data_IF_383435486263
#
_entry.id   IF_383435486263
#
_cell.length_a   1.000
_cell.length_b   1.000
_cell.length_c   1.000
_cell.angle_alpha   90.00
_cell.angle_beta   90.00
_cell.angle_gamma   90.00
#
_symmetry.space_group_name_H-M   'P 1'
#
loop_
_entity.id
_entity.type
_entity.pdbx_description
1 polymer ?
#
# COMPACT_ATOMS: atom_id res chain seq x y z
N UNK A 1 7.84 -32.47 8.64
CA UNK A 1 8.55 -33.34 9.32
C UNK A 1 9.74 -32.23 10.17
N UNK A 2 10.09 -31.85 10.97
CA UNK A 2 10.64 -30.98 11.45
C UNK A 2 10.40 -29.73 11.52
N UNK A 3 9.17 -28.78 11.57
CA UNK A 3 8.89 -27.85 11.49
C UNK A 3 7.75 -27.62 12.89
N UNK A 4 7.56 -26.84 13.64
CA UNK A 4 6.68 -26.22 14.31
C UNK A 4 5.88 -25.13 14.20
N UNK A 5 5.09 -24.86 13.79
CA UNK A 5 4.94 -23.53 13.20
C UNK A 5 3.50 -23.37 13.37
N UNK A 6 2.57 -22.34 13.84
CA UNK A 6 1.46 -22.05 14.25
C UNK A 6 1.28 -20.41 13.62
N UNK A 7 0.10 -19.95 12.98
CA UNK A 7 -0.23 -18.88 12.57
C UNK A 7 -1.33 -19.06 11.28
N UNK A 8 -1.47 -18.15 10.34
CA UNK A 8 -2.18 -17.87 9.14
C UNK A 8 -1.71 -18.10 7.87
N UNK A 9 -2.70 -18.66 7.02
CA UNK A 9 -1.78 -18.37 5.39
C UNK A 9 -3.03 -18.28 4.34
N UNK A 10 -2.57 -18.20 3.39
CA UNK A 10 -3.72 -18.25 2.07
C UNK A 10 -3.58 -19.75 1.32
N UNK A 11 -4.88 -20.15 1.15
CA UNK A 11 -5.71 -21.24 0.46
C UNK A 11 -4.72 -21.04 -0.67
N UNK A 12 -3.73 -22.95 -0.73
CA UNK A 12 -2.90 -23.11 -1.53
C UNK A 12 -1.44 -22.58 -1.37
N UNK A 13 -1.14 -22.12 -0.20
CA UNK A 13 0.33 -21.60 0.20
C UNK A 13 0.72 -22.63 0.85
N UNK A 14 1.71 -22.99 1.00
CA UNK A 14 2.39 -24.39 1.44
C UNK A 14 3.15 -24.02 3.29
N UNK A 15 3.42 -22.29 3.60
CA UNK A 15 3.63 -22.18 4.97
C UNK A 15 2.74 -21.30 5.61
N UNK A 16 3.16 -21.30 6.79
CA UNK A 16 2.43 -19.79 7.53
C UNK A 16 3.25 -18.30 7.11
N UNK A 17 1.96 -17.80 6.86
CA UNK A 17 2.50 -16.11 6.16
C UNK A 17 2.66 -15.33 7.49
N UNK A 18 1.96 -15.74 8.36
CA UNK A 18 1.38 -14.37 9.67
C UNK A 18 1.86 -15.51 10.72
N UNK A 19 2.71 -16.00 11.83
CA UNK A 19 2.88 -16.85 12.85
C UNK A 19 3.82 -16.89 13.69
N UNK A 20 3.87 -17.95 14.40
CA UNK A 20 5.34 -18.04 14.73
C UNK A 20 5.94 -19.40 15.08
N UNK A 21 6.69 -20.10 15.09
CA UNK A 21 7.62 -20.84 15.49
C UNK A 21 8.00 -20.77 17.34
N UNK A 22 8.39 -22.27 17.83
CA UNK A 22 8.64 -22.22 18.94
C UNK A 22 10.02 -20.96 19.37
N UNK A 23 11.02 -20.59 18.23
CA UNK A 23 11.78 -19.35 18.72
C UNK A 23 12.03 -17.86 18.11
N UNK A 24 10.90 -17.58 17.14
CA UNK A 24 10.88 -16.70 16.76
C UNK A 24 8.94 -16.37 16.19
N UNK A 25 8.50 -14.75 16.35
CA UNK A 25 7.31 -14.35 15.15
C UNK A 25 7.36 -13.46 14.63
N UNK A 26 6.71 -13.43 13.87
CA UNK A 26 6.76 -13.01 12.46
C UNK A 26 4.84 -12.27 12.17
N UNK A 27 4.99 -10.82 11.42
CA UNK A 27 4.31 -9.98 11.28
C UNK A 27 4.20 -9.38 9.82
N UNK A 28 3.20 -8.92 8.70
CA UNK A 28 3.53 -8.62 7.69
C UNK A 28 2.47 -7.95 7.73
N UNK A 29 2.95 -6.48 6.67
CA UNK A 29 1.97 -5.18 6.26
C UNK A 29 3.06 -5.28 4.99
N UNK A 30 1.94 -4.34 3.95
CA UNK A 30 2.47 -4.08 2.78
C UNK A 30 2.99 -2.71 2.84
N UNK A 31 4.61 -2.89 2.21
CA UNK A 31 5.95 -2.05 2.49
C UNK A 31 4.96 -0.64 1.83
N UNK A 32 4.10 -0.65 0.83
CA UNK A 32 3.84 0.41 -0.18
C UNK A 32 4.82 0.57 -1.04
N UNK A 33 5.37 -0.53 -1.73
CA UNK A 33 6.60 -0.01 -2.63
C UNK A 33 6.55 0.28 -3.92
N UNK A 34 6.79 1.43 -4.38
CA UNK A 34 6.41 1.64 -6.08
C UNK A 34 7.70 1.05 -6.50
N UNK A 35 7.30 -0.45 -6.82
CA UNK A 35 8.02 -1.27 -7.60
C UNK A 35 7.03 -1.58 -9.13
N UNK A 36 6.69 -1.15 -10.05
CA UNK A 36 6.04 -0.66 -10.67
C UNK A 36 6.40 0.74 -11.76
N UNK A 37 6.38 0.58 -12.99
CA UNK A 37 6.49 1.74 -14.07
C UNK A 37 5.74 1.81 -14.98
N UNK A 38 4.70 2.53 -15.36
CA UNK A 38 4.40 3.00 -16.85
C UNK A 38 5.31 3.48 -17.53
N UNK A 39 5.45 2.78 -19.21
CA UNK A 39 6.52 3.34 -20.32
C UNK A 39 5.39 4.00 -21.32
N UNK A 40 5.25 4.73 -21.95
CA UNK A 40 4.81 5.55 -23.02
C UNK A 40 5.42 5.27 -23.94
N UNK A 41 5.30 4.20 -24.76
CA UNK A 41 5.66 3.62 -26.30
C UNK A 41 5.38 4.27 -27.53
N UNK A 42 6.58 4.39 -28.09
CA UNK A 42 6.75 5.23 -29.38
C UNK A 42 6.19 3.52 -30.72
N UNK A 43 5.42 3.21 -31.21
CA UNK A 43 5.42 2.07 -32.01
C UNK A 43 5.02 2.44 -33.36
N UNK A 44 5.63 1.62 -34.17
CA UNK A 44 5.35 1.74 -35.78
C UNK A 44 5.45 -0.20 -36.27
N UNK A 45 4.10 0.06 -36.40
CA UNK A 45 3.90 -1.28 -36.70
C UNK A 45 4.03 -2.76 -35.90
N UNK A 46 4.53 -3.58 -35.46
CA UNK A 46 5.38 -4.20 -34.67
C UNK A 46 6.56 -3.84 -34.16
N UNK A 47 6.86 -2.77 -34.53
CA UNK A 47 8.24 -2.17 -33.28
C UNK A 47 7.87 -1.18 -32.28
N UNK A 48 8.76 -1.08 -31.82
CA UNK A 48 8.39 -0.06 -30.94
C UNK A 48 10.14 0.81 -30.61
N UNK A 49 10.04 1.73 -30.68
CA UNK A 49 11.13 2.83 -30.73
C UNK A 49 11.73 2.34 -29.23
N UNK A 50 13.33 2.17 -28.81
CA UNK A 50 13.78 2.18 -27.49
C UNK A 50 15.60 2.57 -28.03
N UNK A 51 15.54 3.26 -26.86
CA UNK A 51 17.40 3.91 -26.87
C UNK A 51 17.74 4.02 -28.13
N UNK A 52 16.34 5.12 -28.68
CA UNK A 52 16.81 5.49 -30.63
C UNK A 52 16.80 4.89 -31.66
N UNK A 53 16.92 3.42 -31.08
CA UNK A 53 16.20 2.32 -32.01
C UNK A 53 15.00 1.72 -32.74
N UNK A 54 14.48 1.17 -33.49
CA UNK A 54 13.26 0.41 -33.33
C UNK A 54 13.69 -0.91 -33.64
N UNK A 55 12.81 -1.71 -32.89
CA UNK A 55 13.33 -3.00 -31.85
C UNK A 55 11.84 -3.79 -32.39
N UNK A 56 11.52 -4.68 -33.11
CA UNK A 56 10.93 -5.72 -32.70
C UNK A 56 9.77 -6.05 -31.37
N UNK A 57 8.50 -5.86 -31.38
CA UNK A 57 7.82 -6.43 -30.21
C UNK A 57 7.79 -7.78 -29.96
N UNK A 58 7.43 -8.24 -29.25
CA UNK A 58 7.77 -9.78 -28.95
C UNK A 58 5.73 -9.93 -28.97
N UNK A 59 5.04 -11.02 -29.72
CA UNK A 59 3.73 -11.65 -29.81
C UNK A 59 3.26 -12.82 -29.61
N UNK A 60 2.80 -12.89 -28.79
CA UNK A 60 2.18 -14.35 -27.93
C UNK A 60 0.91 -14.51 -28.17
N UNK A 61 0.12 -15.23 -28.87
CA UNK A 61 -1.37 -15.49 -28.86
C UNK A 61 -1.85 -16.69 -27.35
N UNK A 62 -2.39 -16.11 -26.52
CA UNK A 62 -3.04 -16.68 -25.78
C UNK A 62 -4.28 -16.94 -25.85
N UNK A 63 -4.38 -17.89 -25.51
CA UNK A 63 -6.07 -18.89 -25.99
C UNK A 63 -6.92 -19.15 -24.71
N UNK A 64 -7.83 -18.46 -24.74
CA UNK A 64 -8.79 -18.67 -23.45
C UNK A 64 -10.31 -19.13 -23.56
N UNK A 65 -10.15 -20.28 -22.57
CA UNK A 65 -11.50 -21.16 -22.90
C UNK A 65 -12.66 -20.19 -21.89
N UNK A 66 -13.39 -19.48 -22.59
CA UNK A 66 -14.83 -18.99 -21.98
C UNK A 66 -16.06 -19.92 -22.02
N UNK A 67 -16.57 -20.31 -20.82
CA UNK A 67 -17.62 -20.80 -20.06
C UNK A 67 -18.80 -20.23 -21.05
N UNK A 68 -19.04 -21.10 -22.09
CA UNK A 68 -20.64 -21.03 -22.50
C UNK A 68 -20.02 -20.19 -24.32
N UNK A 69 -18.82 -20.03 -24.42
CA UNK A 69 -18.39 -19.15 -25.60
C UNK A 69 -17.56 -19.32 -26.34
N UNK A 70 -16.69 -20.80 -25.82
CA UNK A 70 -15.76 -21.30 -26.66
C UNK A 70 -14.20 -20.49 -26.74
N UNK A 71 -13.68 -20.63 -27.26
CA UNK A 71 -12.02 -20.13 -27.16
C UNK A 71 -12.48 -19.08 -27.57
N UNK A 72 -11.54 -17.82 -27.22
CA UNK A 72 -11.08 -16.76 -27.65
C UNK A 72 -9.44 -16.55 -27.54
N UNK A 73 -8.77 -16.35 -28.54
CA UNK A 73 -7.63 -16.00 -28.99
C UNK A 73 -7.11 -14.38 -28.69
N UNK A 74 -6.10 -14.36 -27.65
CA UNK A 74 -6.04 -12.66 -27.66
C UNK A 74 -4.44 -12.15 -27.69
N UNK A 75 -3.80 -11.12 -28.67
CA UNK A 75 -2.47 -11.10 -28.94
C UNK A 75 -2.50 -10.19 -27.48
N UNK A 76 -0.59 -10.68 -27.25
CA UNK A 76 0.01 -10.46 -26.21
C UNK A 76 1.14 -9.37 -26.63
N UNK A 77 1.17 -8.30 -26.66
CA UNK A 77 2.53 -8.18 -27.00
C UNK A 77 3.28 -7.28 -26.28
N UNK A 78 4.48 -7.71 -25.95
CA UNK A 78 5.77 -7.36 -25.07
C UNK A 78 7.04 -6.37 -25.72
N UNK A 79 6.88 -5.80 -25.34
CA UNK A 79 8.16 -4.27 -25.71
C UNK A 79 9.50 -4.77 -24.28
N UNK A 80 10.50 -4.38 -25.00
CA UNK A 80 11.52 -4.31 -24.06
C UNK A 80 11.16 -3.63 -22.01
N UNK A 81 10.37 -2.90 -21.91
CA UNK A 81 10.09 -2.79 -20.88
C UNK A 81 8.96 -3.26 -20.06
N UNK A 82 8.17 -4.45 -21.13
CA UNK A 82 7.45 -5.33 -20.62
C UNK A 82 5.72 -5.58 -22.06
N UNK A 83 4.88 -6.03 -21.37
CA UNK A 83 3.90 -6.65 -22.05
C UNK A 83 2.77 -4.88 -21.96
N UNK A 84 2.47 -5.02 -22.78
CA UNK A 84 1.08 -3.66 -23.66
C UNK A 84 0.04 -3.70 -23.25
N UNK A 85 -0.38 -2.85 -22.23
CA UNK A 85 -1.29 -3.10 -21.35
C UNK A 85 -2.87 -2.19 -21.98
N UNK A 86 -2.44 -1.07 -23.05
CA UNK A 86 -3.66 -0.44 -23.65
C UNK A 86 -4.66 -0.91 -24.05
N UNK A 87 -4.35 -2.34 -24.64
CA UNK A 87 -6.15 -2.66 -24.89
C UNK A 87 -7.03 -2.96 -23.97
N UNK A 88 -6.34 -3.07 -23.07
CA UNK A 88 -7.37 -3.37 -21.53
C UNK A 88 -7.57 -2.38 -20.61
N UNK A 89 -6.81 -0.69 -21.27
CA UNK A 89 -7.09 0.03 -20.47
C UNK A 89 -8.29 1.01 -21.10
N UNK A 90 -9.17 1.11 -20.57
CA UNK A 90 -10.27 2.23 -20.75
C UNK A 90 -9.86 3.50 -21.09
N UNK A 91 -10.30 4.42 -22.12
CA UNK A 91 -10.08 5.42 -22.56
C UNK A 91 -8.42 6.06 -22.73
N UNK A 92 -7.33 4.92 -22.69
CA UNK A 92 -6.20 5.17 -23.36
C UNK A 92 -5.64 4.52 -24.35
N UNK A 93 -5.27 6.00 -25.78
CA UNK A 93 -5.30 5.60 -27.06
C UNK A 93 -4.02 5.64 -27.03
N UNK A 94 -2.52 6.22 -25.81
CA UNK A 94 -1.23 5.83 -26.14
C UNK A 94 -1.04 4.41 -25.61
N UNK A 95 0.20 3.53 -26.38
CA UNK A 95 1.04 2.92 -26.45
C UNK A 95 1.29 2.35 -24.95
N UNK A 96 1.24 1.83 -23.33
CA UNK A 96 1.64 2.08 -22.83
C UNK A 96 1.81 0.81 -22.32
N UNK A 97 3.09 0.22 -21.87
CA UNK A 97 3.96 -1.02 -21.01
C UNK A 97 4.05 -0.94 -19.69
N UNK A 98 3.98 -1.84 -18.99
CA UNK A 98 4.27 -1.99 -17.83
C UNK A 98 5.50 -2.93 -17.45
N UNK A 99 6.52 -2.07 -17.33
CA UNK A 99 7.82 -2.63 -16.38
C UNK A 99 7.60 -3.10 -14.80
N UNK A 100 7.44 -3.92 -14.60
CA UNK A 100 7.33 -4.93 -12.87
C UNK A 100 8.33 -5.29 -12.10
N UNK A 101 8.92 -5.30 -11.02
CA UNK A 101 9.44 -6.17 -10.18
C UNK A 101 8.87 -7.69 -10.50
N UNK A 102 7.78 -7.54 -10.64
CA UNK A 102 7.50 -8.89 -10.25
C UNK A 102 8.09 -9.86 -11.72
N UNK A 103 7.70 -9.36 -12.66
CA UNK A 103 8.57 -9.67 -13.36
C UNK A 103 9.62 -10.40 -13.98
N UNK A 104 10.90 -9.34 -12.70
CA UNK A 104 12.18 -10.41 -12.82
C UNK A 104 12.21 -11.52 -11.74
N UNK A 105 11.24 -12.23 -11.46
CA UNK A 105 10.74 -13.72 -10.63
C UNK A 105 11.35 -13.25 -9.28
N UNK A 106 11.83 -14.48 -8.78
CA UNK A 106 12.03 -14.17 -7.40
C UNK A 106 11.51 -16.03 -6.62
N UNK A 107 11.93 -16.20 -5.25
CA UNK A 107 11.21 -17.22 -4.78
C UNK A 107 10.69 -16.96 -3.54
N UNK A 108 9.38 -16.15 -3.21
CA UNK A 108 8.70 -15.78 -2.25
C UNK A 108 8.20 -17.29 -1.60
N UNK A 109 7.65 -18.44 -1.96
CA UNK A 109 7.66 -19.53 -1.63
C UNK A 109 9.08 -20.10 -0.64
N UNK A 110 10.10 -20.35 -1.31
CA UNK A 110 11.22 -20.76 -1.03
C UNK A 110 11.67 -19.59 0.66
N UNK A 111 11.43 -18.38 0.01
CA UNK A 111 11.70 -17.10 1.29
C UNK A 111 10.58 -17.68 2.61
N UNK A 112 9.74 -17.80 2.28
CA UNK A 112 8.48 -18.34 3.60
C UNK A 112 8.75 -19.06 3.88
N UNK A 113 9.19 -20.18 3.06
CA UNK A 113 9.62 -21.66 4.12
C UNK A 113 10.58 -21.39 4.55
N UNK A 114 11.77 -20.82 4.60
CA UNK A 114 13.17 -20.70 5.10
C UNK A 114 12.84 -19.49 5.87
N UNK A 115 11.78 -18.77 6.30
CA UNK A 115 11.00 -17.67 7.47
C UNK A 115 10.35 -18.63 8.64
N UNK A 116 9.83 -19.62 8.19
CA UNK A 116 9.03 -20.34 8.35
C UNK A 116 9.99 -21.60 9.60
N UNK A 117 11.11 -21.44 9.29
CA UNK A 117 12.25 -22.21 10.17
C UNK A 117 13.15 -21.62 10.73
N UNK A 118 13.48 -19.99 10.93
CA UNK A 118 14.21 -19.59 11.30
C UNK A 118 13.93 -19.51 12.30
N UNK A 119 15.72 -19.62 13.40
CA UNK A 119 15.24 -19.56 14.98
C UNK A 119 16.01 -18.58 15.31
N UNK A 120 16.38 -17.45 14.74
CA UNK A 120 17.26 -16.03 15.31
C UNK A 120 16.84 -15.33 13.83
N UNK A 121 17.42 -13.97 14.78
CA UNK A 121 17.24 -12.80 13.46
C UNK A 121 18.56 -12.95 12.65
N UNK A 122 19.49 -13.55 12.47
CA UNK A 122 19.83 -14.09 11.38
C UNK A 122 19.38 -14.73 10.02
N UNK A 123 19.17 -15.76 10.57
CA UNK A 123 18.81 -16.60 9.46
C UNK A 123 17.34 -16.33 9.24
N UNK A 124 16.43 -15.15 10.10
CA UNK A 124 14.98 -14.73 9.25
C UNK A 124 15.67 -13.56 8.83
N UNK A 125 16.57 -12.78 8.64
CA UNK A 125 17.07 -11.60 7.95
C UNK A 125 17.39 -12.62 6.42
N UNK A 126 18.23 -13.58 6.69
CA UNK A 126 18.77 -14.58 5.73
C UNK A 126 16.88 -14.68 4.69
N UNK A 127 16.49 -15.51 5.57
CA UNK A 127 15.00 -15.50 4.62
C UNK A 127 14.23 -14.57 4.32
N UNK A 128 14.30 -13.28 4.81
CA UNK A 128 13.10 -12.29 3.92
C UNK A 128 14.19 -11.55 3.40
N UNK A 129 15.24 -11.66 2.59
CA UNK A 129 15.93 -11.44 1.99
C UNK A 129 15.68 -11.94 0.34
N UNK A 130 15.27 -13.11 1.06
CA UNK A 130 14.55 -13.73 -0.67
C UNK A 130 13.45 -13.31 -0.82
N UNK A 131 12.46 -12.29 -0.47
CA UNK A 131 10.92 -11.90 -0.81
C UNK A 131 11.46 -10.54 -1.70
N UNK A 132 11.46 -10.64 -2.43
CA UNK A 132 11.30 -9.51 -3.67
C UNK A 132 10.21 -8.80 -4.03
N UNK A 133 9.47 -9.54 -3.73
CA UNK A 133 8.13 -9.20 -4.35
C UNK A 133 6.78 -9.75 -4.13
N UNK A 134 5.62 -9.41 -3.32
CA UNK A 134 4.89 -7.78 -2.94
C UNK A 134 5.78 -7.63 -2.12
N UNK A 135 6.21 -6.31 -1.96
CA UNK A 135 7.03 -5.64 -0.49
C UNK A 135 6.31 -5.44 0.46
N UNK A 136 7.07 -6.09 1.91
CA UNK A 136 6.30 -5.74 3.06
C UNK A 136 6.75 -5.57 3.93
N UNK A 137 6.42 -4.87 4.47
CA UNK A 137 6.91 -4.82 6.47
C UNK A 137 6.89 -5.97 7.19
N UNK A 138 8.30 -6.44 7.49
CA UNK A 138 8.10 -8.03 8.74
C UNK A 138 8.33 -7.55 9.71
N UNK A 139 7.81 -7.22 10.72
CA UNK A 139 8.16 -7.34 11.90
C UNK A 139 8.52 -8.88 12.75
N UNK A 140 8.84 -8.56 13.63
CA UNK A 140 9.92 -9.97 14.05
C UNK A 140 10.23 -9.61 15.94
N UNK A 141 9.98 -10.54 16.43
CA UNK A 141 9.83 -10.96 17.74
C UNK A 141 10.61 -12.09 17.95
N UNK A 142 11.54 -12.53 19.36
CA UNK A 142 12.22 -13.83 19.94
C UNK A 142 12.03 -14.37 20.81
N UNK A 143 12.22 -15.14 21.71
CA UNK A 143 12.18 -15.51 22.98
C UNK A 143 13.53 -14.54 23.67
N UNK A 144 14.37 -14.31 22.83
CA UNK A 144 15.17 -14.01 24.25
C UNK A 144 14.92 -11.94 24.01
N UNK A 145 13.50 -11.95 23.68
CA UNK A 145 13.52 -10.44 23.92
C UNK A 145 13.49 -9.49 22.68
N UNK A 146 14.23 -9.93 21.46
CA UNK A 146 14.62 -9.10 20.82
C UNK A 146 13.47 -8.58 19.98
N UNK A 147 12.90 -7.52 19.38
CA UNK A 147 12.25 -7.05 18.31
C UNK A 147 12.92 -6.36 17.08
N UNK A 148 12.14 -6.21 16.03
CA UNK A 148 12.70 -5.70 14.93
C UNK A 148 11.71 -5.47 13.64
N UNK A 149 11.70 -4.39 12.73
CA UNK A 149 10.73 -4.32 11.31
C UNK A 149 12.08 -4.22 10.36
N UNK A 150 11.70 -5.10 9.41
CA UNK A 150 12.31 -5.34 8.18
C UNK A 150 11.60 -4.76 6.65
N UNK A 151 11.79 -3.91 6.07
CA UNK A 151 11.29 -3.48 4.51
C UNK A 151 11.40 -4.65 3.81
N UNK A 152 11.08 -5.93 3.09
CA UNK A 152 11.39 -7.07 2.39
C UNK A 152 10.73 -6.68 1.66
N UNK A 153 12.13 -6.26 0.36
CA UNK A 153 11.23 -6.03 -1.31
C UNK A 153 12.17 -5.68 -2.01
N UNK A 154 12.51 -5.98 -3.16
CA UNK A 154 13.57 -5.02 -4.61
C UNK A 154 13.02 -3.38 -4.57
N UNK A 155 13.81 -2.38 -4.61
CA UNK A 155 13.60 -1.30 -4.72
C UNK A 155 14.18 -1.05 -5.59
N UNK A 156 13.60 -0.82 -7.09
CA UNK A 156 14.46 -0.11 -7.86
C UNK A 156 15.02 0.76 -8.32
N UNK A 157 16.39 0.94 -8.83
CA UNK A 157 16.95 2.19 -8.98
C UNK A 157 16.73 2.45 -10.55
N UNK A 158 16.01 4.08 -10.47
CA UNK A 158 15.66 4.86 -12.13
C UNK A 158 16.54 5.61 -12.72
N UNK A 159 16.62 6.02 -13.16
CA UNK A 159 17.25 7.27 -13.71
C UNK A 159 16.69 8.76 -13.36
N UNK A 160 15.39 8.21 -13.67
CA UNK A 160 14.60 9.50 -13.36
C UNK A 160 12.97 9.18 -12.87
N UNK A 161 12.60 10.28 -12.58
CA UNK A 161 10.57 10.43 -12.98
C UNK A 161 10.12 10.05 -11.53
N UNK A 162 9.11 10.77 -11.36
CA UNK A 162 8.47 10.74 -10.27
C UNK A 162 7.99 9.60 -9.26
N UNK A 163 7.28 8.85 -10.08
CA UNK A 163 6.65 7.29 -10.02
C UNK A 163 5.51 7.65 -10.26
N UNK A 164 5.30 9.08 -10.47
CA UNK A 164 3.62 9.32 -10.43
C UNK A 164 2.86 9.21 -11.79
N UNK A 165 3.67 9.27 -13.07
CA UNK A 165 3.45 9.60 -14.46
C UNK A 165 3.95 8.23 -15.64
N UNK A 166 3.29 8.06 -16.23
CA UNK A 166 3.53 7.10 -16.78
C UNK A 166 5.12 8.06 -17.76
N UNK A 167 5.80 7.31 -17.95
CA UNK A 167 7.70 8.34 -18.94
C UNK A 167 7.56 8.00 -20.23
N UNK A 168 8.09 8.55 -21.23
CA UNK A 168 8.90 7.78 -22.57
C UNK A 168 9.84 7.22 -22.46
N UNK A 169 9.43 5.69 -22.98
CA UNK A 169 9.82 4.87 -23.45
C UNK A 169 11.24 4.59 -24.26
N UNK A 170 10.98 5.98 -25.38
CA UNK A 170 11.98 5.69 -26.74
C UNK A 170 13.40 6.26 -26.46
N UNK A 171 13.64 6.83 -25.67
CA UNK A 171 15.33 7.96 -25.15
C UNK A 171 16.00 6.88 -24.17
N UNK A 172 15.52 6.08 -23.67
CA UNK A 172 16.16 5.28 -22.03
C UNK A 172 16.88 6.28 -21.01
N UNK A 173 16.12 7.48 -20.95
CA UNK A 173 16.46 8.20 -19.76
C UNK A 173 15.70 7.77 -18.80
N UNK A 174 14.75 7.22 -18.70
CA UNK A 174 13.91 7.02 -17.77
C UNK A 174 14.20 5.34 -17.41
N UNK A 175 15.20 4.41 -18.02
CA UNK A 175 15.58 3.29 -17.26
C UNK A 175 15.72 2.84 -15.69
N UNK A 176 14.97 1.38 -15.77
CA UNK A 176 16.02 0.96 -14.50
C UNK A 176 17.54 0.74 -14.41
N UNK A 177 17.97 1.08 -13.89
CA UNK A 177 19.47 0.79 -13.48
C UNK A 177 19.88 0.20 -12.66
N UNK A 178 19.20 -1.03 -12.14
CA UNK A 178 18.91 -1.93 -10.63
C UNK A 178 18.76 -1.29 -9.79
N UNK A 179 18.95 -2.55 -9.04
CA UNK A 179 17.87 -2.59 -7.60
C UNK A 179 18.77 -1.92 -6.50
N UNK A 180 18.38 -1.10 -5.02
CA UNK A 180 18.85 -1.39 -4.04
C UNK A 180 19.55 -2.82 -3.58
N UNK A 181 20.77 -2.51 -2.64
CA UNK A 181 21.24 -3.93 -2.63
C UNK A 181 20.16 -4.07 -0.88
N UNK A 182 19.61 -5.87 -0.73
CA UNK A 182 19.03 -5.38 0.60
C UNK A 182 19.59 -5.32 1.59
N UNK A 183 20.68 -5.48 2.02
CA UNK A 183 21.35 -4.44 2.93
C UNK A 183 21.08 -3.35 3.35
N UNK A 184 20.82 -2.61 2.58
CA UNK A 184 20.29 -1.16 2.82
C UNK A 184 18.86 -1.15 2.67
N UNK A 185 18.21 -1.95 2.81
CA UNK A 185 16.89 -1.91 3.00
C UNK A 185 16.43 -1.88 4.19
N UNK A 186 14.95 -0.55 4.59
CA UNK A 186 14.81 -0.21 6.00
C UNK A 186 14.79 -0.88 6.69
N UNK A 187 15.43 -0.68 8.12
CA UNK A 187 15.28 -1.77 8.95
C UNK A 187 15.41 -1.48 10.64
N UNK A 188 15.02 -1.73 12.01
CA UNK A 188 15.01 -1.37 13.09
C UNK A 188 15.22 -2.40 13.88
N UNK A 189 16.41 -2.34 14.69
CA UNK A 189 16.44 -3.67 15.61
C UNK A 189 16.61 -3.03 17.06
N UNK A 190 15.68 -3.25 17.89
CA UNK A 190 15.69 -3.09 19.53
C UNK A 190 16.35 -1.46 19.41
N UNK A 191 14.75 -1.22 18.96
CA UNK A 191 14.77 0.31 19.44
C UNK A 191 15.05 0.76 20.45
N UNK A 192 15.41 1.83 20.92
CA UNK A 192 15.33 2.53 22.35
C UNK A 192 13.79 2.70 22.96
N UNK A 193 12.88 3.04 22.58
CA UNK A 193 11.31 3.30 22.48
C UNK A 193 10.76 1.86 22.88
N UNK A 194 11.49 0.82 22.69
CA UNK A 194 10.86 -0.32 23.24
C UNK A 194 9.66 -1.46 22.78
N UNK A 195 9.57 -0.54 21.04
CA UNK A 195 8.45 -1.10 20.42
C UNK A 195 9.13 -1.04 18.85
N UNK A 196 7.88 -1.40 17.76
CA UNK A 196 8.28 -1.70 16.60
C UNK A 196 7.26 -1.55 16.12
N UNK A 197 6.21 -0.29 15.15
CA UNK A 197 5.39 -0.90 14.44
C UNK A 197 5.48 -0.42 12.74
N UNK A 198 4.41 -1.16 11.97
CA UNK A 198 4.32 -1.24 10.71
C UNK A 198 2.64 -1.42 10.33
N UNK A 199 2.14 -0.41 9.68
CA UNK A 199 0.90 -0.13 9.46
C UNK A 199 0.59 1.00 7.93
N UNK A 200 1.76 0.45 7.38
CA UNK A 200 1.56 0.61 5.21
C UNK A 200 2.24 2.07 5.44
N UNK A 201 2.54 2.82 6.43
CA UNK A 201 2.63 4.05 6.51
C UNK A 201 4.84 4.11 5.97
N UNK A 202 5.62 5.38 5.76
CA UNK A 202 6.86 5.16 5.27
C UNK A 202 7.68 4.18 6.27
N UNK A 203 8.81 3.05 5.88
CA UNK A 203 9.55 2.55 6.48
C UNK A 203 10.28 3.10 7.00
N UNK A 204 10.89 4.67 6.34
CA UNK A 204 11.77 5.28 6.50
C UNK A 204 11.74 6.71 6.64
N UNK A 205 12.78 7.61 7.32
CA UNK A 205 12.58 9.29 7.07
C UNK A 205 13.42 9.33 6.02
N UNK A 206 13.27 10.31 5.31
CA UNK A 206 13.78 11.31 4.54
C UNK A 206 15.35 11.55 4.35
N UNK A 207 16.07 10.88 5.37
CA UNK A 207 17.18 10.64 4.81
C UNK A 207 17.51 9.24 4.63
N UNK A 208 16.66 8.41 4.49
CA UNK A 208 17.30 7.15 3.71
C UNK A 208 17.75 6.94 2.75
N UNK A 209 17.62 8.23 1.82
CA UNK A 209 18.18 8.71 0.39
C UNK A 209 17.98 7.98 -1.04
N UNK A 210 17.39 6.42 -0.82
CA UNK A 210 16.72 6.01 -1.84
C UNK A 210 15.05 6.27 -2.21
N UNK A 211 14.51 6.26 -3.43
CA UNK A 211 13.31 6.61 -3.31
C UNK A 211 12.48 5.17 -3.27
N UNK A 212 11.62 5.27 -2.21
CA UNK A 212 10.50 4.21 -2.04
C UNK A 212 8.95 4.12 -2.05
N UNK A 213 8.26 5.26 -2.24
CA UNK A 213 6.88 5.29 -2.47
C UNK A 213 6.75 6.56 -2.32
N UNK A 214 5.48 7.13 -2.79
CA UNK A 214 4.30 8.11 -2.62
C UNK A 214 2.90 7.31 -1.97
N UNK A 215 2.76 6.41 -2.11
CA UNK A 215 1.41 5.62 -2.65
C UNK A 215 0.91 5.17 -0.55
N UNK A 216 1.73 5.65 0.01
CA UNK A 216 1.49 5.49 1.41
C UNK A 216 0.04 5.14 1.97
N UNK A 217 -0.16 4.59 2.97
CA UNK A 217 -1.93 4.50 3.33
C UNK A 217 -1.80 5.58 4.33
N UNK A 218 -2.81 6.16 4.10
CA UNK A 218 -3.11 7.50 5.55
C UNK A 218 -2.50 7.28 7.01
N UNK A 219 -1.46 8.00 7.38
CA UNK A 219 -1.20 8.25 8.71
C UNK A 219 -1.89 7.66 9.84
N UNK A 220 -3.40 8.34 10.29
CA UNK A 220 -4.21 7.68 11.34
C UNK A 220 -3.51 6.36 11.83
N UNK A 221 -3.64 5.18 11.43
CA UNK A 221 -3.68 3.87 11.89
C UNK A 221 -1.96 4.10 12.80
N UNK A 222 -1.00 4.20 11.89
CA UNK A 222 0.06 4.70 12.33
C UNK A 222 0.10 5.25 13.47
N UNK A 223 0.01 6.93 13.35
CA UNK A 223 -0.31 7.48 14.85
C UNK A 223 -0.76 6.67 15.90
N UNK A 224 -2.11 6.23 15.48
CA UNK A 224 -3.10 5.32 16.84
C UNK A 224 -2.31 4.58 17.38
N UNK A 225 -1.72 3.17 16.86
CA UNK A 225 -0.79 2.79 17.04
C UNK A 225 0.65 2.99 17.86
N UNK A 226 1.03 3.53 17.52
CA UNK A 226 2.28 4.70 17.68
C UNK A 226 2.50 5.31 19.18
N UNK A 227 0.92 6.30 19.18
CA UNK A 227 0.40 6.41 20.31
C UNK A 227 0.17 6.00 21.74
N UNK A 228 -1.26 4.60 21.11
CA UNK A 228 -1.13 3.57 22.23
C UNK A 228 0.28 3.40 23.15
N UNK A 229 1.62 2.56 21.95
CA UNK A 229 2.51 1.83 22.70
C UNK A 229 3.50 2.94 23.22
N UNK A 230 3.61 4.35 22.86
CA UNK A 230 4.03 5.37 23.59
C UNK A 230 3.77 5.69 24.89
N UNK A 231 2.30 5.68 24.67
CA UNK A 231 1.36 5.64 26.33
C UNK A 231 1.41 4.84 27.20
N UNK A 232 1.46 3.43 26.74
CA UNK A 232 1.66 2.39 27.42
C UNK A 232 3.42 2.05 27.97
N UNK A 233 3.58 1.39 29.43
CA UNK A 233 4.76 1.10 30.35
C UNK A 233 4.74 -0.64 29.73
N UNK A 234 3.40 -1.18 30.37
CA UNK A 234 3.89 -2.43 29.63
C UNK A 234 2.40 -2.93 28.71
N UNK A 235 2.44 -4.23 28.18
CA UNK A 235 1.39 -4.38 27.01
C UNK A 235 1.15 -6.11 27.60
N UNK A 236 0.00 -6.37 28.25
CA UNK A 236 -0.82 -8.00 28.03
C UNK A 236 -0.87 -8.46 26.79
N UNK A 237 -0.98 -9.35 26.31
CA UNK A 237 -1.97 -10.48 25.24
C UNK A 237 -3.62 -9.52 25.00
N UNK A 238 -4.01 -9.27 26.13
CA UNK A 238 -5.57 -8.90 26.51
C UNK A 238 -5.48 -7.42 26.12
N UNK A 239 -4.32 -6.81 26.02
CA UNK A 239 -4.12 -5.50 26.07
C UNK A 239 -3.99 -5.49 24.27
N UNK A 240 -2.82 -6.10 23.88
CA UNK A 240 -2.72 -6.19 22.35
C UNK A 240 -4.07 -6.64 21.72
N UNK A 241 -4.72 -7.60 21.96
CA UNK A 241 -6.55 -7.78 21.89
C UNK A 241 -6.78 -6.79 21.11
N UNK A 242 -7.43 -5.93 22.38
CA UNK A 242 -7.98 -4.65 22.67
C UNK A 242 -7.84 -3.90 21.63
N UNK A 243 -5.98 -3.79 21.75
CA UNK A 243 -5.93 -2.42 20.69
C UNK A 243 -5.92 -2.82 19.03
N UNK A 244 -5.87 -4.50 18.90
CA UNK A 244 -6.83 -5.07 17.37
C UNK A 244 -8.28 -4.28 17.11
N UNK A 245 -8.67 -3.93 17.90
CA UNK A 245 -10.37 -4.00 17.78
C UNK A 245 -10.70 -2.46 18.33
N UNK A 246 -9.35 -1.26 18.42
CA UNK A 246 -9.20 0.14 18.32
C UNK A 246 -10.06 0.64 17.22
N UNK A 247 -11.73 1.41 17.26
CA UNK A 247 -11.97 2.22 16.81
C UNK A 247 -12.26 3.38 17.04
N UNK A 248 -11.71 4.11 17.87
CA UNK A 248 -11.30 5.59 18.01
C UNK A 248 -10.42 6.11 17.00
N UNK A 249 -11.53 7.32 16.42
CA UNK A 249 -10.66 8.36 15.05
C UNK A 249 -10.69 9.81 15.74
N UNK A 250 -9.80 9.75 15.98
CA UNK A 250 -9.13 10.91 16.94
C UNK A 250 -9.00 11.81 15.66
N UNK A 251 -8.03 11.28 14.62
CA UNK A 251 -8.02 12.19 13.62
C UNK A 251 -9.07 13.42 12.75
N UNK A 252 -10.49 12.38 13.04
CA UNK A 252 -11.78 13.10 12.27
C UNK A 252 -12.35 13.91 13.66
N UNK A 253 -11.60 14.29 14.43
CA UNK A 253 -11.99 15.71 15.66
C UNK A 253 -12.11 17.18 14.97
N UNK A 254 -11.03 17.41 13.87
CA UNK A 254 -10.73 18.89 13.08
C UNK A 254 -11.83 18.87 12.11
N UNK A 255 -12.47 17.80 11.39
CA UNK A 255 -13.65 17.98 10.51
C UNK A 255 -14.95 17.73 11.25
N UNK A 256 -14.98 17.42 12.37
CA UNK A 256 -16.21 17.02 13.11
C UNK A 256 -16.54 18.72 14.10
N UNK A 257 -15.35 19.35 14.33
CA UNK A 257 -15.17 20.74 15.06
C UNK A 257 -15.97 21.52 13.82
N UNK A 258 -15.29 21.54 12.46
CA UNK A 258 -16.05 22.26 11.59
C UNK A 258 -17.11 21.90 11.12
N UNK A 259 -17.90 20.95 11.31
CA UNK A 259 -19.05 20.25 10.69
C UNK A 259 -19.49 20.85 12.05
N UNK A 260 -19.92 21.08 13.30
CA UNK A 260 -20.48 21.52 14.13
C UNK A 260 -20.47 22.94 13.77
N UNK A 261 -19.74 23.74 13.64
CA UNK A 261 -19.94 25.30 13.73
C UNK A 261 -20.30 25.98 12.50
N UNK A 262 -19.93 24.63 11.47
CA UNK A 262 -20.91 25.71 10.20
C UNK A 262 -22.35 24.99 10.51
N UNK A 263 -23.34 23.63 11.02
CA UNK A 263 -24.26 23.29 11.42
C UNK A 263 -25.14 24.35 12.40
N UNK A 264 -24.00 24.71 12.96
CA UNK A 264 -24.56 25.75 13.91
C UNK A 264 -24.83 27.63 13.67
N UNK A 265 -24.35 27.53 12.87
CA UNK A 265 -24.23 28.81 12.15
C UNK A 265 -25.28 28.78 11.16
N UNK A 266 -26.34 27.81 10.95
CA UNK A 266 -26.97 27.37 9.98
C UNK A 266 -28.51 27.24 10.30
N UNK A 267 -28.21 27.20 11.83
CA UNK A 267 -30.02 26.35 12.59
C UNK A 267 -31.04 27.64 12.11
N UNK A 268 -31.24 28.46 11.13
CA UNK A 268 -32.19 29.08 11.27
C UNK A 268 -32.66 28.72 9.89
N UNK A 269 -32.05 27.87 8.92
CA UNK A 269 -32.31 27.31 7.44
C UNK A 269 -32.89 26.00 7.62
N UNK A 270 -32.80 25.55 8.78
CA UNK A 270 -33.20 24.11 9.12
C UNK A 270 -33.46 23.50 11.02
N UNK A 271 -34.32 22.70 11.30
CA UNK A 271 -34.02 21.80 12.51
C UNK A 271 -33.12 20.64 12.38
N UNK A 272 -32.27 20.03 11.01
CA UNK A 272 -31.88 19.16 10.82
C UNK A 272 -30.24 19.81 11.06
N UNK A 273 -30.05 20.97 10.66
CA UNK A 273 -28.56 21.85 11.43
C UNK A 273 -28.36 21.22 13.17
N UNK A 274 -29.83 21.90 13.65
CA UNK A 274 -29.69 21.96 14.96
C UNK A 274 -29.40 20.54 15.47
N UNK A 275 -30.17 19.05 14.57
CA UNK A 275 -29.57 17.43 15.19
C UNK A 275 -28.32 17.33 14.49
N UNK A 276 -27.83 17.87 13.41
CA UNK A 276 -26.75 17.73 13.05
C UNK A 276 -25.44 17.88 13.98
N UNK A 277 -26.07 19.18 14.24
CA UNK A 277 -24.99 19.83 15.73
C UNK A 277 -24.68 19.45 16.65
N UNK A 278 -25.75 19.05 17.02
CA UNK A 278 -26.19 18.04 18.75
C UNK A 278 -25.22 16.47 18.73
N UNK A 279 -25.88 15.57 17.45
CA UNK A 279 -25.27 14.43 17.11
C UNK A 279 -23.60 14.72 17.26
N UNK A 280 -23.00 15.35 16.21
CA UNK A 280 -21.75 15.53 16.76
C UNK A 280 -21.04 16.44 17.63
N UNK A 281 -21.32 16.75 18.29
CA UNK A 281 -21.09 17.56 19.28
C UNK A 281 -20.83 16.72 20.60
N UNK A 282 -21.95 15.42 20.35
CA UNK A 282 -21.72 14.52 21.79
C UNK A 282 -21.28 13.05 20.89
N UNK A 283 -20.51 13.21 19.87
CA UNK A 283 -20.05 12.18 19.61
C UNK A 283 -18.43 12.06 20.15
N UNK A 284 -18.24 10.57 20.53
CA UNK A 284 -16.78 10.75 21.16
C UNK A 284 -15.68 9.61 20.53
N UNK A 285 -15.74 10.23 18.73
CA UNK A 285 -15.31 9.99 18.06
C UNK A 285 -14.84 8.29 17.88
N UNK A 286 -15.71 7.13 18.38
CA UNK A 286 -15.99 5.80 17.93
C UNK A 286 -16.93 5.46 17.09
N UNK A 287 -16.07 5.05 16.43
CA UNK A 287 -17.30 4.65 14.96
C UNK A 287 -17.44 3.14 15.23
N UNK A 288 -18.85 2.94 16.44
CA UNK A 288 -19.25 2.07 16.33
C UNK A 288 -21.00 1.71 15.48
N UNK A 289 -21.80 0.97 15.45
CA UNK A 289 -22.80 0.78 14.80
C UNK A 289 -24.12 1.10 15.00
N UNK A 290 -24.10 1.42 16.03
CA UNK A 290 -25.16 2.09 17.63
C UNK A 290 -25.15 3.73 17.89
N UNK A 291 -24.34 3.96 16.80
CA UNK A 291 -24.56 5.59 17.16
C UNK A 291 -24.02 6.68 15.74
N UNK A 292 -24.91 7.33 15.76
CA UNK A 292 -25.36 8.38 14.62
C UNK A 292 -24.54 9.36 14.27
N UNK A 293 -23.16 9.67 15.24
CA UNK A 293 -22.11 10.39 14.93
C UNK A 293 -21.03 9.98 13.81
N UNK A 294 -20.93 8.66 14.13
CA UNK A 294 -19.77 8.30 12.95
C UNK A 294 -20.58 8.29 11.62
N UNK A 295 -21.67 7.79 11.32
CA UNK A 295 -22.29 7.67 9.73
C UNK A 295 -22.36 9.37 9.36
N UNK A 296 -22.75 10.08 10.50
CA UNK A 296 -22.73 11.39 10.00
C UNK A 296 -21.77 12.37 9.47
N UNK A 297 -20.71 11.54 10.43
CA UNK A 297 -19.39 12.37 10.18
C UNK A 297 -18.76 11.75 8.49
N UNK A 298 -19.00 10.44 8.82
CA UNK A 298 -18.73 10.00 7.06
C UNK A 298 -19.20 10.41 5.87
N UNK A 299 -20.53 10.60 5.97
CA UNK A 299 -21.39 10.99 4.76
C UNK A 299 -20.70 13.31 4.80
N UNK A 300 -20.68 13.47 5.86
CA UNK A 300 -20.08 15.08 5.65
C UNK A 300 -19.28 14.67 5.03
N UNK A 301 -18.00 14.43 5.63
CA UNK A 301 -16.38 14.28 5.14
C UNK A 301 -16.52 13.85 3.55
N UNK A 302 -17.24 12.78 2.98
CA UNK A 302 -17.26 12.51 1.76
C UNK A 302 -18.03 13.72 1.18
N UNK A 303 -19.39 14.10 1.10
CA UNK A 303 -19.53 15.43 1.20
C UNK A 303 -18.47 16.83 0.82
N UNK A 304 -17.74 16.87 1.71
CA UNK A 304 -16.87 17.50 2.05
C UNK A 304 -15.33 17.73 0.41
N UNK A 305 -15.38 16.24 0.71
CA UNK A 305 -14.21 15.80 -0.50
C UNK A 305 -14.65 15.79 -2.07
N UNK A 306 -16.16 15.95 -1.99
CA UNK A 306 -16.67 16.03 -3.19
C UNK A 306 -16.55 17.27 -3.68
N UNK A 307 -17.19 18.38 -2.71
CA UNK A 307 -17.72 19.90 -3.07
C UNK A 307 -16.38 20.44 -3.04
N UNK A 308 -15.11 19.77 -3.02
CA UNK A 308 -13.89 20.30 -2.51
C UNK A 308 -12.96 19.96 -4.28
N UNK A 309 -12.87 19.49 -4.53
CA UNK A 309 -12.49 18.55 -5.71
C UNK A 309 -13.21 18.14 -6.68
N UNK A 310 -14.75 18.03 -6.53
CA UNK A 310 -15.39 17.05 -7.81
C UNK A 310 -15.12 18.29 -9.04
N UNK A 311 -15.03 19.40 -8.88
CA UNK A 311 -15.58 20.45 -9.85
C UNK A 311 -13.81 20.80 -10.89
N UNK A 312 -13.07 20.56 -9.91
CA UNK A 312 -11.71 20.60 -10.81
C UNK A 312 -11.25 19.13 -11.35
N UNK A 313 -11.11 18.33 -10.85
CA UNK A 313 -11.07 16.83 -11.20
C UNK A 313 -11.90 16.31 -12.60
N UNK A 314 -13.23 17.21 -12.55
CA UNK A 314 -14.97 16.27 -13.47
C UNK A 314 -15.10 15.25 -12.96
N UNK A 315 -16.17 14.38 -13.59
CA UNK A 315 -16.88 13.40 -12.49
C UNK A 315 -16.13 11.97 -12.75
N UNK A 316 -15.39 11.84 -13.86
CA UNK A 316 -14.66 10.59 -14.34
C UNK A 316 -13.49 10.11 -13.15
N UNK A 317 -12.68 11.38 -13.53
CA UNK A 317 -11.07 11.57 -12.49
C UNK A 317 -11.69 11.24 -11.26
N UNK A 318 -12.67 12.35 -10.64
CA UNK A 318 -13.44 12.24 -9.31
C UNK A 318 -13.32 10.77 -8.91
N UNK A 319 -14.42 10.37 -9.54
CA UNK A 319 -14.60 8.44 -9.46
C UNK A 319 -14.01 7.68 -9.33
N UNK A 320 -13.12 8.05 -10.16
CA UNK A 320 -11.78 7.09 -10.31
C UNK A 320 -10.80 6.91 -8.95
N UNK A 321 -10.20 8.42 -8.80
CA UNK A 321 -9.59 8.82 -7.83
C UNK A 321 -9.80 8.21 -6.06
N UNK A 322 -11.67 8.48 -5.95
CA UNK A 322 -11.77 7.87 -4.96
C UNK A 322 -12.43 6.41 -4.15
N UNK A 323 -12.13 5.65 -5.71
CA UNK A 323 -12.40 4.24 -5.87
C UNK A 323 -10.86 3.25 -5.64
N UNK A 324 -9.88 4.24 -6.20
CA UNK A 324 -8.74 3.49 -6.17
C UNK A 324 -7.34 4.17 -5.53
N UNK A 325 -8.05 5.41 -5.13
CA UNK A 325 -6.67 5.90 -4.16
C UNK A 325 -7.33 6.82 -3.04
N UNK A 326 -6.74 6.96 -1.76
CA UNK A 326 -6.33 7.50 -0.14
C UNK A 326 -6.00 9.19 -1.09
N UNK A 327 -5.27 9.22 -2.21
CA UNK A 327 -4.85 11.22 -2.33
C UNK A 327 -5.87 12.06 -1.88
N UNK A 328 -6.76 11.88 -2.45
CA UNK A 328 -7.95 12.48 -1.44
C UNK A 328 -8.15 13.04 -0.45
N UNK A 329 -8.48 11.68 0.49
CA UNK A 329 -8.35 11.69 1.97
C UNK A 329 -7.05 12.51 2.47
N UNK A 330 -6.16 11.90 2.06
CA UNK A 330 -4.41 12.49 2.20
C UNK A 330 -4.49 14.19 1.94
N UNK A 331 -5.11 14.59 0.89
CA UNK A 331 -5.30 15.62 0.70
C UNK A 331 -6.26 17.09 1.23
N UNK A 332 -7.04 16.28 2.14
CA UNK A 332 -8.42 16.90 2.91
C UNK A 332 -7.67 17.11 4.12
N UNK A 333 -6.86 16.06 4.68
CA UNK A 333 -6.63 16.18 6.00
C UNK A 333 -5.55 17.62 6.07
N UNK A 334 -4.93 18.07 4.84
CA UNK A 334 -3.67 18.68 4.93
C UNK A 334 -4.38 20.17 4.73
N UNK A 335 -5.57 20.05 4.20
CA UNK A 335 -6.43 21.48 3.95
C UNK A 335 -7.08 21.72 5.16
N UNK A 336 -7.38 21.06 5.84
CA UNK A 336 -8.07 21.37 7.08
C UNK A 336 -7.16 21.61 8.64
#
# INVERSE_FOLDING_TARGET
PGVDVYGVSFPGTPCVVIGHNPDIAWGFTNAMLDDADFFVERVDGERVMFRGKWVPMRKRLEKIQVRGKGEETLPVWETPHGPVLSPVLSGVSAALSLRWVGFDGGDAPGALHALNRARNRKEFVDAVSGFYHPAQNIVYADREGNIGVVMAGRIPLRKGGSGLLPVPGDTGEWEWTGTVPFSENPRVWNPPEGFVAAANFPPAGISYGHYISRLYEPPDRGKRIIRILTEGEKFSVEKFERMQQDILRPDAAKAVSLAVRVARQRLRESQEFGNAARILSGWDLRVTGDRAGATLFEVFYEKMIENTFRDDLGPGLFGEATRTSRLLWNAMDRTI
#
